data_IF_644973991323
#
_entry.id   IF_644973991323
#
_cell.length_a   1.000
_cell.length_b   1.000
_cell.length_c   1.000
_cell.angle_alpha   90.00
_cell.angle_beta   90.00
_cell.angle_gamma   90.00
#
_symmetry.space_group_name_H-M   'P 1'
#
loop_
_entity.id
_entity.type
_entity.pdbx_description
1 polymer ?
#
# COMPACT_ATOMS: atom_id res chain seq x y z
N UNK A 1 0.48 16.72 5.63
CA UNK A 1 0.82 15.87 4.88
C UNK A 1 1.86 17.09 3.99
N UNK A 2 3.19 16.41 3.76
CA UNK A 2 3.80 17.38 3.83
C UNK A 2 3.73 16.94 1.99
N UNK A 3 3.65 18.03 1.06
CA UNK A 3 3.52 17.78 -0.35
C UNK A 3 5.15 17.76 -0.54
N UNK A 4 5.93 16.38 -1.07
CA UNK A 4 7.04 16.15 -1.48
C UNK A 4 6.51 15.95 -2.99
N UNK A 5 6.90 16.78 -4.01
CA UNK A 5 6.55 16.09 -5.10
C UNK A 5 7.62 15.06 -6.15
N UNK A 6 8.73 14.47 -5.07
CA UNK A 6 9.74 13.91 -5.60
C UNK A 6 9.52 12.98 -6.36
N UNK A 7 8.47 12.70 -6.78
CA UNK A 7 7.64 11.46 -7.88
C UNK A 7 7.45 12.14 -9.38
N UNK A 8 7.06 13.14 -9.40
CA UNK A 8 6.72 13.82 -9.94
C UNK A 8 7.88 13.51 -11.39
N UNK A 9 8.69 13.89 -11.34
CA UNK A 9 9.94 13.38 -12.53
C UNK A 9 10.12 11.80 -12.98
N UNK A 10 9.49 10.77 -12.22
CA UNK A 10 9.92 9.46 -12.39
C UNK A 10 8.21 8.91 -12.57
N UNK A 11 7.35 9.47 -12.48
CA UNK A 11 5.67 8.74 -13.16
C UNK A 11 5.77 8.54 -14.34
N UNK A 12 6.11 9.18 -15.37
CA UNK A 12 5.98 9.35 -16.59
C UNK A 12 7.04 7.90 -16.71
N UNK A 13 8.07 8.08 -16.74
CA UNK A 13 8.86 6.62 -16.44
C UNK A 13 8.48 5.51 -16.37
N UNK A 14 7.64 5.31 -14.93
CA UNK A 14 7.39 4.30 -14.50
C UNK A 14 5.82 3.81 -15.01
N UNK A 15 5.06 4.67 -15.70
CA UNK A 15 3.96 4.58 -16.55
C UNK A 15 4.79 3.50 -17.52
N UNK A 16 5.87 4.19 -18.45
CA UNK A 16 6.02 3.89 -19.46
C UNK A 16 6.91 1.99 -19.55
N UNK A 17 7.62 2.27 -18.48
CA UNK A 17 8.21 0.94 -18.16
C UNK A 17 7.74 -0.02 -17.16
N UNK A 18 6.37 0.18 -16.72
CA UNK A 18 5.62 -0.81 -16.00
C UNK A 18 4.48 -1.99 -16.86
N UNK A 19 3.82 -0.83 -18.19
CA UNK A 19 2.88 -1.40 -18.89
C UNK A 19 2.18 -1.88 -18.22
N UNK A 20 1.53 -2.96 -17.72
CA UNK A 20 0.82 -3.83 -17.32
C UNK A 20 0.81 -4.36 -16.28
N UNK A 21 2.13 -4.73 -15.97
CA UNK A 21 2.46 -5.04 -14.69
C UNK A 21 2.52 -4.24 -13.17
N UNK A 22 1.82 -5.11 -12.35
CA UNK A 22 1.33 -4.35 -10.93
C UNK A 22 2.55 -3.81 -10.11
N UNK A 23 2.58 -2.37 -9.35
CA UNK A 23 3.67 -2.17 -9.02
C UNK A 23 3.94 -2.52 -6.91
N UNK A 24 4.82 -3.25 -7.14
CA UNK A 24 4.78 -3.82 -5.24
C UNK A 24 5.15 -2.58 -4.76
N UNK A 25 4.83 -1.66 -3.61
CA UNK A 25 5.07 -0.69 -2.61
C UNK A 25 5.07 -1.10 -1.34
N UNK A 26 6.36 -1.38 -0.89
CA UNK A 26 6.82 -1.92 0.23
C UNK A 26 7.06 -0.51 1.70
N UNK A 27 6.10 -0.97 2.70
CA UNK A 27 5.76 0.44 3.21
C UNK A 27 4.76 1.64 2.33
N UNK A 28 3.78 1.47 2.32
CA UNK A 28 3.11 2.02 1.93
C UNK A 28 2.11 3.79 2.56
N UNK A 29 2.70 3.39 4.45
CA UNK A 29 2.40 4.44 5.84
C UNK A 29 0.96 4.69 5.10
N UNK A 30 1.20 5.92 5.22
CA UNK A 30 -0.77 6.66 5.16
C UNK A 30 -1.18 6.66 3.56
N UNK A 31 -0.12 5.54 2.48
CA UNK A 31 -0.40 5.67 1.03
C UNK A 31 -0.43 7.34 0.31
N UNK A 32 -0.17 8.35 0.83
CA UNK A 32 -0.35 9.68 -0.10
C UNK A 32 1.02 9.28 -1.73
N UNK A 33 1.99 8.33 -1.41
CA UNK A 33 2.47 8.03 -2.72
C UNK A 33 2.07 7.36 -3.52
N UNK A 34 1.17 6.34 -2.68
CA UNK A 34 0.75 5.12 -3.68
C UNK A 34 -0.67 5.57 -3.77
N UNK A 35 -1.37 7.03 -3.55
CA UNK A 35 -2.45 7.51 -4.23
C UNK A 35 -2.11 8.11 -5.69
N UNK A 36 -0.87 8.83 -5.13
CA UNK A 36 0.34 9.41 -6.32
C UNK A 36 -0.31 8.57 -8.03
N UNK A 37 0.98 7.50 -7.31
CA UNK A 37 1.06 6.50 -8.69
C UNK A 37 -0.48 5.52 -9.32
N UNK A 38 -1.33 5.75 -8.32
CA UNK A 38 -2.71 4.74 -8.54
C UNK A 38 -3.36 6.11 -9.22
N UNK A 39 -3.09 7.47 -9.02
CA UNK A 39 -4.06 8.05 -9.92
C UNK A 39 -3.00 8.05 -11.81
N UNK A 40 -2.03 7.97 -11.56
CA UNK A 40 -1.04 7.97 -12.61
C UNK A 40 -1.30 6.76 -13.73
N UNK A 41 -2.03 5.55 -13.27
CA UNK A 41 -3.24 4.22 -13.74
C UNK A 41 -2.37 3.86 -13.43
N UNK A 42 -1.17 3.53 -12.51
CA UNK A 42 -0.35 2.07 -12.12
C UNK A 42 -1.47 1.15 -11.50
N UNK A 43 -1.19 0.14 -11.47
CA UNK A 43 -2.03 -0.66 -10.96
C UNK A 43 -1.26 -1.21 -9.51
N UNK A 44 -1.39 -1.24 -8.19
CA UNK A 44 -0.35 -1.14 -7.10
C UNK A 44 -0.99 -1.97 -5.82
N UNK A 45 0.06 -2.85 -5.66
CA UNK A 45 -0.02 -3.72 -4.56
C UNK A 45 0.74 -3.39 -3.58
N UNK A 46 -0.01 -2.78 -2.30
CA UNK A 46 0.87 -2.31 -1.41
C UNK A 46 1.24 -3.55 0.18
N UNK A 47 2.19 -2.79 0.64
CA UNK A 47 2.84 -3.78 2.15
C UNK A 47 2.89 -2.66 3.11
N UNK A 48 1.67 -2.67 4.34
CA UNK A 48 2.21 -2.11 5.44
C UNK A 48 2.47 -2.57 6.90
N UNK A 49 3.25 -2.67 7.29
CA UNK A 49 3.60 -3.05 9.09
C UNK A 49 2.68 -2.91 10.13
N UNK A 50 2.47 -1.24 10.47
CA UNK A 50 1.96 -0.64 11.03
C UNK A 50 0.33 -0.85 10.63
N UNK A 51 -0.82 -1.76 11.17
CA UNK A 51 -2.13 -1.93 11.08
C UNK A 51 -2.83 -0.76 11.44
N UNK A 52 -2.75 0.61 11.70
CA UNK A 52 -3.23 1.49 11.78
C UNK A 52 -2.95 2.06 10.71
N UNK A 53 -1.61 2.55 10.09
CA UNK A 53 -1.48 3.25 8.75
C UNK A 53 -2.27 2.25 7.63
N UNK A 54 -2.36 1.47 7.83
CA UNK A 54 -3.36 0.25 7.20
C UNK A 54 -4.48 0.66 7.31
N UNK A 55 -5.49 0.82 8.23
CA UNK A 55 -6.59 0.90 8.27
C UNK A 55 -6.88 2.39 7.62
N UNK A 56 -6.19 3.85 8.13
CA UNK A 56 -6.43 4.78 7.90
C UNK A 56 -6.81 4.53 6.36
N UNK A 57 -5.78 3.95 5.05
CA UNK A 57 -5.88 3.81 3.80
C UNK A 57 -6.86 2.96 3.54
N UNK A 58 -8.04 2.19 3.62
CA UNK A 58 -8.76 1.78 3.46
C UNK A 58 -10.37 1.96 3.85
N UNK A 59 -10.41 3.36 4.48
CA UNK A 59 -11.75 3.80 5.31
C UNK A 59 -12.19 4.71 3.65
N UNK A 60 -11.60 4.53 2.49
CA UNK A 60 -12.35 5.34 1.81
C UNK A 60 -12.72 4.49 0.26
N UNK A 61 -13.82 3.79 0.57
CA UNK A 61 -14.17 3.01 -0.76
C UNK A 61 -13.48 1.56 -0.92
N UNK A 62 -13.17 1.05 0.03
CA UNK A 62 -12.83 -0.19 -0.16
C UNK A 62 -13.99 -1.14 1.72
N UNK A 63 -14.47 -1.83 1.21
CA UNK A 63 -15.05 -3.13 2.68
C UNK A 63 -14.02 -3.94 3.07
N UNK A 64 -13.30 -4.04 4.17
CA UNK A 64 -12.69 -5.21 4.80
C UNK A 64 -13.44 -6.39 4.71
N UNK A 65 -12.82 -7.41 4.14
CA UNK A 65 -13.31 -9.27 4.08
C UNK A 65 -12.86 -9.62 4.98
N UNK A 66 -11.22 -9.75 5.23
CA UNK A 66 -10.52 -10.11 6.84
C UNK A 66 -9.76 -9.17 7.32
N UNK A 67 -9.53 -9.81 8.48
CA UNK A 67 -8.41 -9.13 8.82
C UNK A 67 -7.66 -10.53 9.69
N UNK A 68 -6.29 -10.55 9.89
CA UNK A 68 -5.66 -12.02 10.61
C UNK A 68 -4.63 -10.88 11.15
N UNK A 69 -4.12 -10.71 12.33
CA UNK A 69 -2.86 -10.82 13.65
C UNK A 69 -2.02 -12.30 13.67
N UNK A 70 -0.83 -12.19 13.48
CA UNK A 70 0.21 -12.89 13.61
C UNK A 70 1.23 -12.92 14.72
N UNK A 71 1.79 -13.71 15.51
CA UNK A 71 3.11 -12.97 15.97
C UNK A 71 3.69 -14.38 16.27
N UNK A 72 5.03 -14.19 15.12
CA UNK A 72 6.00 -15.25 15.43
C UNK A 72 7.21 -14.82 16.42
N UNK A 73 7.38 -16.03 16.81
CA UNK A 73 8.79 -16.32 18.12
C UNK A 73 9.69 -16.97 16.98
N UNK A 74 9.93 -16.48 15.92
CA UNK A 74 10.92 -17.56 15.05
C UNK A 74 11.99 -16.43 15.38
N UNK A 75 12.04 -15.13 15.53
CA UNK A 75 13.41 -14.06 15.62
C UNK A 75 13.32 -13.49 17.24
N UNK A 76 14.65 -13.38 17.69
CA UNK A 76 15.06 -13.01 18.79
C UNK A 76 14.12 -12.19 19.70
N UNK A 77 13.42 -11.02 18.88
CA UNK A 77 12.20 -10.34 19.48
C UNK A 77 11.41 -10.77 18.63
N UNK A 78 9.62 -10.58 19.33
CA UNK A 78 8.52 -11.28 18.72
C UNK A 78 8.17 -10.05 17.27
N UNK A 79 7.96 -10.67 16.32
CA UNK A 79 7.48 -9.78 15.43
C UNK A 79 5.92 -9.88 15.38
N UNK A 80 5.06 -8.87 14.79
CA UNK A 80 3.87 -9.07 14.60
C UNK A 80 3.66 -8.75 12.79
N UNK A 81 2.32 -9.68 12.23
CA UNK A 81 2.66 -9.50 11.01
C UNK A 81 0.97 -9.17 10.83
N UNK A 82 0.25 -8.49 10.00
CA UNK A 82 -1.05 -8.65 9.59
C UNK A 82 -1.14 -9.04 7.85
N UNK A 83 -2.21 -9.28 8.17
CA UNK A 83 -3.15 -9.87 7.16
C UNK A 83 -4.39 -9.55 6.71
N UNK A 84 -4.91 -8.58 5.92
CA UNK A 84 -6.13 -8.15 5.62
C UNK A 84 -6.47 -8.02 4.01
N UNK A 85 -7.16 -8.63 3.82
CA UNK A 85 -8.30 -9.13 2.66
C UNK A 85 -9.27 -7.31 2.44
N UNK A 86 -9.35 -6.74 1.66
CA UNK A 86 -10.58 -5.92 1.47
C UNK A 86 -11.43 -6.26 -0.07
N UNK A 87 -12.30 -5.96 -0.45
CA UNK A 87 -13.09 -5.45 -1.75
C UNK A 87 -13.21 -4.11 -1.94
N UNK A 88 -12.94 -3.61 -3.03
CA UNK A 88 -13.65 -2.57 -3.82
C UNK A 88 -15.50 -2.28 -3.65
N UNK A 89 -15.82 -1.02 -3.10
CA UNK A 89 -16.86 -0.73 -3.00
C UNK A 89 -17.04 -0.48 -5.14
N UNK A 90 -17.99 -1.27 -5.62
CA UNK A 90 -18.18 -0.65 -6.93
C UNK A 90 -18.76 0.46 -7.42
#
# INVERSE_FOLDING_TARGET
MHDDPWLERWIARMVADCGSAPVLALGCGPGADTAVLARAGLEIVALELDAQAAERLLATGWRPVSREHYVTGKYANPKALWEIVLERDG
#
